data_IF_532082729695
#
_entry.id   IF_532082729695
#
_cell.length_a   1.000
_cell.length_b   1.000
_cell.length_c   1.000
_cell.angle_alpha   90.00
_cell.angle_beta   90.00
_cell.angle_gamma   90.00
#
_symmetry.space_group_name_H-M   'P 1'
#
loop_
_entity.id
_entity.type
_entity.pdbx_description
1 polymer ?
#
# COMPACT_ATOMS: atom_id res chain seq x y z
N UNK A 1 -12.06 56.43 -46.35
CA UNK A 1 -10.60 56.61 -46.41
C UNK A 1 -9.78 56.33 -45.78
N UNK A 2 -8.58 56.38 -46.58
CA UNK A 2 -7.15 55.65 -45.69
C UNK A 2 -6.54 56.25 -44.69
N UNK A 3 -5.52 56.23 -44.56
CA UNK A 3 -4.27 55.47 -45.26
C UNK A 3 -3.69 54.09 -44.60
N UNK A 4 -2.90 52.82 -44.65
CA UNK A 4 -1.90 52.65 -45.04
C UNK A 4 -0.59 53.01 -44.19
N UNK A 5 0.27 52.57 -44.42
CA UNK A 5 1.64 52.32 -44.14
C UNK A 5 2.22 51.13 -43.88
N UNK A 6 2.89 50.38 -45.21
CA UNK A 6 4.12 49.26 -45.31
C UNK A 6 5.37 49.93 -44.72
N UNK A 7 6.68 49.09 -44.02
CA UNK A 7 7.38 49.15 -44.16
C UNK A 7 8.17 48.26 -43.17
N UNK A 8 8.48 46.87 -43.79
CA UNK A 8 9.94 46.81 -44.91
C UNK A 8 11.29 45.98 -43.95
N UNK A 9 11.49 44.94 -43.99
CA UNK A 9 12.26 44.11 -43.63
C UNK A 9 13.71 44.65 -43.12
N UNK A 10 14.37 44.60 -41.95
CA UNK A 10 16.19 44.46 -41.72
C UNK A 10 16.28 43.65 -40.25
N UNK A 11 16.54 42.14 -40.67
CA UNK A 11 17.66 41.84 -40.36
C UNK A 11 18.96 41.94 -39.34
N UNK A 12 19.24 41.00 -38.44
CA UNK A 12 20.68 40.59 -38.16
C UNK A 12 20.63 41.59 -36.74
N UNK A 13 20.66 41.16 -35.37
CA UNK A 13 21.60 40.66 -34.63
C UNK A 13 21.65 39.23 -33.45
N UNK A 14 22.90 38.94 -33.23
CA UNK A 14 23.16 38.14 -33.01
C UNK A 14 23.51 38.32 -31.82
N UNK A 15 22.97 38.07 -30.65
CA UNK A 15 23.61 38.63 -29.16
C UNK A 15 23.05 37.12 -28.38
N UNK A 16 23.68 36.77 -27.85
CA UNK A 16 23.77 35.15 -27.02
C UNK A 16 23.20 35.69 -25.70
N UNK A 17 22.29 35.23 -24.57
CA UNK A 17 21.66 35.94 -23.80
C UNK A 17 20.97 34.27 -23.35
N UNK A 18 21.72 33.06 -23.29
CA UNK A 18 21.33 31.77 -22.62
C UNK A 18 22.17 31.77 -21.46
N UNK A 19 21.21 32.59 -20.26
CA UNK A 19 21.54 32.56 -18.90
C UNK A 19 20.05 32.85 -17.85
N UNK A 20 19.77 31.98 -17.25
CA UNK A 20 20.21 30.68 -16.32
C UNK A 20 18.90 30.41 -15.49
N UNK A 21 18.17 29.22 -16.20
CA UNK A 21 17.11 28.45 -15.20
C UNK A 21 17.61 27.49 -14.74
N UNK A 22 18.64 27.28 -14.27
CA UNK A 22 19.59 26.06 -13.98
C UNK A 22 19.76 26.29 -12.10
N UNK A 23 19.25 27.09 -11.60
CA UNK A 23 19.70 27.38 -10.00
C UNK A 23 18.38 26.67 -9.24
N UNK A 24 17.62 26.37 -9.49
CA UNK A 24 16.34 25.99 -8.71
C UNK A 24 16.29 24.54 -8.07
N UNK A 25 16.65 23.82 -8.97
CA UNK A 25 16.87 22.53 -8.60
C UNK A 25 18.19 21.85 -8.29
N UNK A 26 19.10 21.89 -8.66
CA UNK A 26 20.63 21.98 -8.01
C UNK A 26 20.91 22.80 -6.69
N UNK A 27 20.60 23.44 -6.23
CA UNK A 27 20.86 23.96 -4.80
C UNK A 27 19.90 22.94 -3.60
N UNK A 28 18.82 22.04 -4.06
CA UNK A 28 18.11 21.16 -3.18
C UNK A 28 18.68 20.07 -3.11
N UNK A 29 19.76 19.49 -3.33
CA UNK A 29 20.83 18.62 -3.09
C UNK A 29 21.63 19.09 -2.15
N UNK A 30 22.06 20.05 -1.99
CA UNK A 30 23.16 20.01 -0.97
C UNK A 30 22.42 20.18 0.11
N UNK A 31 21.18 20.32 0.69
CA UNK A 31 20.82 20.72 2.02
C UNK A 31 20.23 18.89 2.58
N UNK A 32 20.12 17.87 1.14
CA UNK A 32 19.94 16.57 2.02
C UNK A 32 21.03 16.14 2.78
N UNK A 33 22.68 16.60 2.76
CA UNK A 33 24.00 15.94 2.94
C UNK A 33 23.88 16.43 4.28
N UNK A 34 23.25 17.42 5.09
CA UNK A 34 23.29 17.35 6.69
C UNK A 34 22.41 16.55 6.90
N UNK A 35 21.54 16.12 6.42
CA UNK A 35 21.03 15.25 7.48
C UNK A 35 21.22 13.56 7.31
N UNK A 36 22.39 13.56 6.20
CA UNK A 36 23.08 12.24 6.31
C UNK A 36 24.36 12.02 6.92
N UNK A 37 24.63 13.35 7.32
CA UNK A 37 25.92 13.73 8.22
C UNK A 37 25.24 13.48 10.11
N UNK A 38 24.10 14.17 10.12
CA UNK A 38 23.29 13.85 11.11
C UNK A 38 22.87 12.25 11.60
N UNK A 39 22.56 11.38 10.69
CA UNK A 39 22.34 10.34 10.77
C UNK A 39 23.22 9.48 11.66
N UNK A 40 23.18 9.21 12.93
CA UNK A 40 24.05 8.09 13.68
C UNK A 40 24.53 6.90 12.54
N UNK A 41 25.66 7.30 13.00
CA UNK A 41 26.95 6.55 11.70
C UNK A 41 26.77 5.33 12.95
N UNK A 42 26.21 4.22 12.39
CA UNK A 42 26.26 2.88 13.68
C UNK A 42 27.35 2.62 14.31
N UNK A 43 27.65 2.65 15.44
CA UNK A 43 28.91 2.72 15.94
C UNK A 43 30.11 2.08 15.72
N UNK A 44 30.97 2.26 15.46
CA UNK A 44 31.89 1.12 14.81
C UNK A 44 32.27 -0.15 15.73
N UNK A 45 31.61 -1.41 15.54
CA UNK A 45 30.96 -2.37 16.53
C UNK A 45 30.08 -2.72 16.99
N UNK A 46 28.90 -1.77 16.99
CA UNK A 46 27.33 -2.55 16.49
C UNK A 46 27.14 -3.36 15.75
N UNK A 47 26.37 -4.23 16.19
CA UNK A 47 26.26 -5.64 15.39
C UNK A 47 25.26 -5.54 14.18
N UNK A 48 24.74 -4.09 14.27
CA UNK A 48 24.28 -3.81 12.94
C UNK A 48 25.22 -2.98 11.61
N UNK A 49 26.10 -2.61 12.20
CA UNK A 49 27.30 -1.98 11.24
C UNK A 49 27.95 -2.99 10.92
N UNK A 50 28.12 -4.75 11.53
CA UNK A 50 28.82 -5.71 10.34
C UNK A 50 27.71 -6.50 9.35
N UNK A 51 26.25 -6.08 9.48
CA UNK A 51 25.03 -6.56 8.36
C UNK A 51 24.75 -6.10 7.72
N UNK A 52 25.02 -4.51 7.61
CA UNK A 52 24.18 -3.03 7.02
C UNK A 52 24.81 -3.65 5.66
N UNK A 53 26.29 -3.89 4.76
CA UNK A 53 26.55 -4.17 3.91
C UNK A 53 25.72 -5.22 3.08
N UNK A 54 25.99 -6.75 3.60
CA UNK A 54 24.57 -7.85 3.42
C UNK A 54 22.95 -7.47 3.35
N UNK A 55 23.05 -6.68 4.27
CA UNK A 55 21.04 -6.46 4.58
C UNK A 55 20.65 -5.69 3.17
N UNK A 56 21.59 -4.62 3.05
CA UNK A 56 21.69 -3.61 1.90
C UNK A 56 21.50 -4.14 0.37
N UNK A 57 23.00 -5.18 0.38
CA UNK A 57 22.75 -6.47 -1.05
C UNK A 57 21.59 -7.23 -1.18
N UNK A 58 20.94 -7.82 0.13
CA UNK A 58 19.93 -8.57 0.22
C UNK A 58 18.73 -8.10 -0.38
N UNK A 59 18.35 -6.94 0.50
CA UNK A 59 17.16 -5.69 -0.38
C UNK A 59 17.77 -5.45 -1.31
N UNK A 60 18.41 -4.90 -1.98
CA UNK A 60 18.70 -4.49 -3.56
C UNK A 60 18.32 -5.58 -4.42
N UNK A 61 18.99 -7.14 -4.13
CA UNK A 61 18.93 -8.35 -4.99
C UNK A 61 17.06 -8.65 -4.88
N UNK A 62 16.14 -8.86 -3.53
CA UNK A 62 15.28 -8.65 -3.73
C UNK A 62 14.15 -8.18 -4.36
N UNK A 63 15.02 -6.57 -4.32
CA UNK A 63 13.96 -5.55 -5.66
C UNK A 63 14.36 -5.78 -6.84
N UNK A 64 15.16 -5.92 -6.88
CA UNK A 64 15.46 -6.10 -8.24
C UNK A 64 15.02 -7.76 -9.21
N UNK A 65 15.38 -8.66 -8.14
CA UNK A 65 14.29 -9.81 -8.67
C UNK A 65 12.67 -9.51 -9.26
N UNK A 66 12.35 -8.71 -7.98
CA UNK A 66 10.97 -8.37 -7.90
C UNK A 66 10.63 -7.51 -9.57
N UNK A 67 11.23 -6.70 -9.44
CA UNK A 67 11.34 -5.90 -10.68
C UNK A 67 11.59 -6.70 -11.81
N UNK A 68 12.36 -7.86 -12.16
CA UNK A 68 12.31 -8.43 -13.33
C UNK A 68 11.27 -9.48 -13.37
N UNK A 69 10.89 -9.68 -12.16
CA UNK A 69 8.99 -10.84 -12.38
C UNK A 69 8.33 -9.87 -12.96
N UNK A 70 8.33 -8.38 -12.76
CA UNK A 70 7.03 -7.30 -13.05
C UNK A 70 6.94 -7.33 -14.46
N UNK A 71 8.31 -7.09 -15.16
CA UNK A 71 8.78 -6.68 -16.43
C UNK A 71 8.62 -7.91 -17.50
N UNK A 72 8.61 -9.06 -16.42
CA UNK A 72 8.51 -10.41 -17.67
C UNK A 72 6.89 -10.63 -17.68
N UNK A 73 6.07 -9.84 -16.42
CA UNK A 73 4.47 -10.12 -16.87
C UNK A 73 4.02 -9.35 -17.91
N UNK A 74 4.88 -7.97 -18.27
CA UNK A 74 4.14 -7.27 -19.27
C UNK A 74 4.90 -7.35 -20.39
N UNK A 75 6.22 -7.87 -20.62
CA UNK A 75 6.37 -8.61 -22.33
C UNK A 75 5.79 -9.86 -22.92
N UNK A 76 5.33 -10.71 -21.98
CA UNK A 76 4.52 -11.58 -22.73
C UNK A 76 2.56 -11.56 -23.04
N UNK A 77 2.36 -10.51 -23.52
CA UNK A 77 1.24 -9.94 -23.88
C UNK A 77 1.23 -10.52 -25.38
N UNK A 78 2.10 -10.88 -25.95
CA UNK A 78 1.34 -11.40 -27.36
C UNK A 78 2.33 -12.33 -27.80
N UNK A 79 1.72 -13.30 -28.61
CA UNK A 79 1.59 -14.99 -29.21
C UNK A 79 1.71 -16.00 -27.81
N UNK A 80 0.84 -16.00 -27.77
CA UNK A 80 0.58 -18.00 -27.75
C UNK A 80 -1.28 -18.27 -27.93
N UNK A 81 -1.46 -18.82 -29.23
CA UNK A 81 -3.16 -19.64 -29.57
C UNK A 81 -3.22 -20.52 -28.57
N UNK A 82 -3.44 -20.50 -27.40
CA UNK A 82 -4.11 -21.36 -26.25
C UNK A 82 -5.66 -21.25 -26.81
N UNK A 83 -5.88 -22.78 -26.98
CA UNK A 83 -7.54 -23.03 -27.77
C UNK A 83 -8.52 -23.03 -26.56
N UNK A 84 -9.56 -22.19 -26.67
CA UNK A 84 -10.59 -21.03 -25.95
C UNK A 84 -11.00 -22.09 -24.84
N UNK A 85 -10.87 -23.03 -24.63
CA UNK A 85 -11.83 -23.97 -23.22
C UNK A 85 -11.10 -23.93 -21.96
N UNK A 86 -9.50 -23.67 -21.67
CA UNK A 86 -9.40 -24.35 -20.16
C UNK A 86 -8.59 -23.01 -19.31
N UNK A 87 -9.37 -22.75 -19.70
CA UNK A 87 -9.15 -20.48 -18.51
C UNK A 87 -9.83 -20.90 -17.45
N UNK A 88 -9.68 -21.82 -16.31
CA UNK A 88 -10.55 -22.01 -15.13
C UNK A 88 -9.38 -20.81 -14.46
N UNK A 89 -9.87 -19.28 -14.68
CA UNK A 89 -9.34 -18.41 -13.54
C UNK A 89 -8.81 -18.77 -12.55
N UNK A 90 -7.47 -18.79 -12.25
CA UNK A 90 -7.07 -19.02 -11.11
C UNK A 90 -7.48 -18.19 -9.87
N UNK A 91 -8.36 -19.54 -9.11
CA UNK A 91 -9.61 -18.10 -7.84
C UNK A 91 -8.43 -18.23 -6.46
N UNK A 92 -8.47 -17.16 -5.84
CA UNK A 92 -7.86 -17.06 -4.53
C UNK A 92 -8.59 -17.43 -3.98
N UNK A 93 -7.82 -18.31 -2.68
CA UNK A 93 -8.44 -18.94 -1.61
C UNK A 93 -8.90 -17.77 -0.41
N UNK A 94 -10.24 -17.71 0.09
CA UNK A 94 -10.09 -17.31 1.64
C UNK A 94 -9.33 -17.61 2.78
N UNK A 95 -8.52 -16.34 3.27
CA UNK A 95 -7.70 -17.20 4.20
C UNK A 95 -8.36 -18.15 5.49
N UNK A 96 -9.69 -17.48 5.94
CA UNK A 96 -10.42 -18.63 6.97
C UNK A 96 -10.73 -19.59 6.56
N UNK A 97 -11.39 -19.31 5.20
CA UNK A 97 -11.66 -20.96 4.29
C UNK A 97 -10.37 -22.03 4.24
N UNK A 98 -9.08 -21.34 4.24
CA UNK A 98 -7.77 -22.02 3.99
C UNK A 98 -7.42 -22.82 5.73
N UNK A 99 -7.49 -22.11 6.76
CA UNK A 99 -7.25 -21.98 8.16
C UNK A 99 -8.27 -23.49 8.64
N UNK A 100 -9.34 -23.08 8.04
CA UNK A 100 -10.44 -24.17 8.53
C UNK A 100 -11.57 -24.28 7.54
N UNK A 101 -11.73 -25.51 6.77
CA UNK A 101 -12.24 -25.71 5.35
C UNK A 101 -13.86 -26.11 6.08
N UNK A 102 -13.90 -26.74 7.39
CA UNK A 102 -15.18 -27.23 7.69
C UNK A 102 -16.17 -26.01 8.37
N UNK A 103 -15.39 -25.20 8.99
CA UNK A 103 -16.16 -24.11 9.59
C UNK A 103 -16.56 -23.25 8.85
N UNK A 104 -15.95 -22.83 7.94
CA UNK A 104 -15.55 -21.29 6.98
C UNK A 104 -16.31 -22.09 5.42
N UNK A 105 -16.76 -23.25 5.51
CA UNK A 105 -17.82 -23.71 4.03
C UNK A 105 -18.78 -23.28 3.24
N UNK A 106 -18.81 -22.04 4.17
CA UNK A 106 -19.64 -20.74 3.19
C UNK A 106 -18.95 -19.93 2.30
N UNK A 107 -18.17 -19.97 2.40
CA UNK A 107 -16.96 -19.60 1.86
C UNK A 107 -17.02 -19.12 0.15
N UNK A 108 -16.59 -20.98 0.13
CA UNK A 108 -17.12 -21.08 -0.77
C UNK A 108 -18.41 -21.07 -2.06
N UNK A 109 -19.40 -20.96 -1.20
CA UNK A 109 -20.71 -21.02 -1.91
C UNK A 109 -20.89 -19.85 -2.31
N UNK A 110 -20.20 -18.64 -2.69
CA UNK A 110 -20.73 -17.89 -3.05
C UNK A 110 -19.65 -16.26 -3.50
N UNK A 111 -18.59 -17.11 -3.71
CA UNK A 111 -17.28 -15.59 -3.96
C UNK A 111 -16.43 -16.31 -4.60
N UNK A 112 -16.69 -16.53 -5.73
CA UNK A 112 -15.38 -16.25 -6.80
C UNK A 112 -14.39 -15.44 -6.61
N UNK A 113 -13.48 -15.10 -5.95
CA UNK A 113 -12.69 -14.52 -5.44
C UNK A 113 -11.71 -14.39 -6.10
N UNK A 114 -11.56 -13.78 -7.61
CA UNK A 114 -10.65 -13.65 -8.82
C UNK A 114 -9.54 -12.87 -8.47
N UNK A 115 -9.13 -11.65 -7.29
CA UNK A 115 -8.63 -10.54 -7.09
C UNK A 115 -8.29 -10.46 -5.56
N UNK A 116 -7.56 -10.16 -5.08
CA UNK A 116 -6.98 -9.29 -4.35
C UNK A 116 -8.38 -8.21 -3.16
N UNK A 117 -8.67 -7.52 -4.31
CA UNK A 117 -9.53 -7.26 -3.94
C UNK A 117 -11.49 -7.45 -4.02
N UNK A 118 -11.37 -8.61 -4.18
CA UNK A 118 -12.50 -8.94 -4.54
C UNK A 118 -12.01 -10.28 -2.53
N UNK A 119 -10.86 -10.29 -2.41
CA UNK A 119 -10.67 -11.00 -1.43
C UNK A 119 -10.41 -10.18 0.14
N UNK A 120 -10.00 -8.45 -0.07
CA UNK A 120 -10.70 -7.72 1.14
C UNK A 120 -12.01 -7.65 1.08
N UNK A 121 -13.14 -7.78 -0.53
CA UNK A 121 -14.64 -6.95 0.05
C UNK A 121 -15.19 -8.28 0.92
N UNK A 122 -14.58 -9.89 0.16
CA UNK A 122 -15.18 -10.91 1.11
C UNK A 122 -14.91 -10.93 2.28
N UNK A 123 -13.53 -10.86 3.04
CA UNK A 123 -13.18 -10.50 4.29
C UNK A 123 -13.82 -9.73 5.10
N UNK A 124 -14.24 -8.50 4.40
CA UNK A 124 -14.96 -7.17 5.25
C UNK A 124 -16.41 -7.36 5.35
N UNK A 125 -17.23 -7.87 4.75
CA UNK A 125 -18.50 -8.90 4.69
C UNK A 125 -18.57 -9.76 5.22
N UNK A 126 -17.75 -10.61 5.26
CA UNK A 126 -18.25 -12.47 5.62
C UNK A 126 -17.45 -12.23 6.66
N UNK A 127 -15.96 -11.55 7.30
CA UNK A 127 -15.66 -12.78 8.33
C UNK A 127 -15.13 -10.91 8.94
N UNK A 128 -16.57 -10.13 9.17
CA UNK A 128 -15.91 -8.99 10.61
C UNK A 128 -16.90 -9.19 11.43
N UNK A 129 -15.84 -8.89 12.63
CA UNK A 129 -15.57 -9.49 13.86
C UNK A 129 -17.02 -8.22 14.61
N UNK A 130 -18.23 -8.88 15.47
CA UNK A 130 -19.55 -8.36 16.05
C UNK A 130 -18.60 -7.07 16.53
N UNK A 131 -19.18 -5.94 17.22
CA UNK A 131 -19.54 -4.82 18.09
C UNK A 131 -18.99 -5.71 19.09
N UNK A 132 -17.99 -5.73 19.70
CA UNK A 132 -17.86 -6.84 21.22
C UNK A 132 -17.61 -6.05 22.52
N UNK A 133 -17.46 -5.97 23.52
CA UNK A 133 -17.24 -5.80 25.06
C UNK A 133 -15.87 -6.64 25.14
N UNK A 134 -14.95 -5.41 25.36
CA UNK A 134 -13.39 -6.01 25.51
C UNK A 134 -13.44 -6.89 26.74
N UNK A 135 -14.45 -6.32 27.60
CA UNK A 135 -14.45 -7.17 29.57
C UNK A 135 -14.72 -7.91 28.89
N UNK A 136 -16.26 -8.14 28.84
CA UNK A 136 -17.37 -9.17 28.66
C UNK A 136 -17.42 -9.78 27.73
N UNK A 137 -16.81 -9.61 26.49
CA UNK A 137 -17.14 -10.25 25.39
C UNK A 137 -18.24 -10.56 24.91
N UNK A 138 -19.20 -9.74 25.25
CA UNK A 138 -20.44 -9.48 24.75
C UNK A 138 -20.89 -8.60 23.29
N UNK A 139 -21.72 -9.60 22.21
CA UNK A 139 -21.45 -8.85 21.39
C UNK A 139 -23.00 -7.61 20.97
N UNK A 140 -22.42 -7.52 20.01
CA UNK A 140 -23.92 -5.70 20.13
C UNK A 140 -23.82 -5.58 18.42
N UNK A 141 -25.23 -5.10 18.12
CA UNK A 141 -25.70 -4.60 16.70
C UNK A 141 -24.60 -3.73 16.50
N UNK A 142 -24.38 -2.59 17.08
CA UNK A 142 -23.89 -1.03 16.74
C UNK A 142 -23.06 -0.98 18.02
N UNK A 143 -22.35 -0.20 17.43
CA UNK A 143 -20.63 0.36 17.81
C UNK A 143 -21.39 1.41 19.31
N UNK A 144 -22.43 2.07 19.11
CA UNK A 144 -22.88 3.12 20.18
C UNK A 144 -23.91 1.83 21.44
N UNK A 145 -24.11 0.79 20.78
CA UNK A 145 -24.56 0.06 22.18
C UNK A 145 -23.18 -0.51 22.58
N UNK A 146 -22.62 -1.00 21.94
CA UNK A 146 -21.33 -1.53 22.88
C UNK A 146 -20.48 -0.58 23.54
N UNK A 147 -20.43 1.26 23.33
CA UNK A 147 -19.92 2.20 24.05
C UNK A 147 -20.70 2.04 25.18
N UNK A 148 -21.82 2.37 25.32
CA UNK A 148 -22.71 2.66 25.86
C UNK A 148 -22.83 2.07 26.86
N UNK A 149 -22.54 0.64 26.88
CA UNK A 149 -22.25 -0.67 27.34
C UNK A 149 -20.86 -0.40 28.17
N UNK A 150 -19.82 -0.42 27.43
CA UNK A 150 -18.57 0.19 28.54
C UNK A 150 -18.12 1.24 29.14
N UNK A 151 -19.49 1.90 28.90
CA UNK A 151 -19.38 3.43 29.66
C UNK A 151 -19.87 3.39 31.04
N UNK A 152 -21.01 2.51 31.17
CA UNK A 152 -21.73 2.15 31.99
C UNK A 152 -21.10 1.18 32.81
N UNK A 153 -19.77 0.51 32.40
CA UNK A 153 -18.89 -0.52 33.24
C UNK A 153 -19.80 -1.37 34.64
N UNK A 154 -20.72 -2.34 33.84
CA UNK A 154 -21.57 -3.11 34.43
C UNK A 154 -21.47 -4.69 34.26
N UNK A 155 -20.60 -4.79 33.64
CA UNK A 155 -20.39 -6.40 33.35
C UNK A 155 -18.95 -6.85 33.81
N UNK A 156 -19.15 -7.80 34.19
CA UNK A 156 -17.82 -8.46 34.46
C UNK A 156 -17.02 -9.28 33.42
N UNK A 157 -15.46 -9.54 33.58
CA UNK A 157 -14.57 -10.18 32.73
C UNK A 157 -15.06 -11.04 32.30
N UNK A 158 -14.73 -11.83 31.61
CA UNK A 158 -14.83 -13.04 30.96
C UNK A 158 -13.07 -13.32 29.99
N UNK A 159 -12.68 -14.42 30.40
CA UNK A 159 -11.08 -14.50 29.66
C UNK A 159 -11.50 -14.98 28.44
N UNK A 160 -12.32 -15.78 27.98
CA UNK A 160 -12.24 -16.70 26.54
C UNK A 160 -12.95 -15.58 25.85
N UNK A 161 -12.01 -15.71 24.58
CA UNK A 161 -12.73 -14.90 23.70
C UNK A 161 -13.06 -15.63 22.28
N UNK A 162 -14.51 -15.45 21.96
CA UNK A 162 -15.16 -16.48 21.59
C UNK A 162 -14.99 -16.07 19.58
N UNK A 163 -14.50 -15.12 19.65
CA UNK A 163 -14.85 -14.04 18.49
C UNK A 163 -13.43 -15.00 17.10
N UNK A 164 -13.86 -15.16 15.95
CA UNK A 164 -12.73 -14.90 14.78
C UNK A 164 -13.06 -14.47 13.82
N UNK A 165 -12.34 -13.84 13.39
CA UNK A 165 -12.07 -12.42 11.89
C UNK A 165 -11.69 -11.21 12.25
N UNK A 166 -11.82 -10.45 11.06
CA UNK A 166 -11.28 -9.39 11.02
C UNK A 166 -11.58 -8.61 11.78
N UNK A 167 -10.67 -8.18 12.41
CA UNK A 167 -11.26 -6.82 13.52
C UNK A 167 -10.93 -5.40 13.48
N UNK A 168 -11.51 -4.19 13.70
CA UNK A 168 -11.69 -2.98 13.13
C UNK A 168 -10.62 -2.48 12.71
N UNK A 169 -9.07 -2.79 13.81
CA UNK A 169 -7.93 -2.91 13.13
C UNK A 169 -7.36 -2.96 11.64
N UNK A 170 -7.64 -4.57 12.03
CA UNK A 170 -7.47 -5.23 10.60
C UNK A 170 -8.09 -4.65 8.97
N UNK A 171 -9.36 -4.31 9.80
CA UNK A 171 -10.45 -3.90 8.18
C UNK A 171 -9.82 -2.30 8.16
N UNK A 172 -9.50 -1.56 9.15
CA UNK A 172 -8.52 -0.25 8.52
C UNK A 172 -7.13 -0.71 7.52
N UNK A 173 -6.62 -1.68 8.14
CA UNK A 173 -5.61 -1.54 7.35
C UNK A 173 -6.07 -2.27 6.05
N UNK A 174 -7.03 -3.50 5.61
CA UNK A 174 -7.34 -3.92 4.57
C UNK A 174 -8.07 -2.87 3.60
N UNK A 175 -8.75 -1.91 4.08
CA UNK A 175 -9.19 -0.77 3.46
C UNK A 175 -8.49 0.35 3.26
N UNK A 176 -7.29 0.29 4.35
CA UNK A 176 -6.04 1.41 3.04
C UNK A 176 -5.55 0.75 2.05
N UNK A 177 -5.79 1.53 0.79
CA UNK A 177 -4.73 1.31 -0.18
C UNK A 177 -3.45 1.29 0.14
N UNK A 178 -2.35 0.60 -0.79
CA UNK A 178 -1.26 0.66 -0.13
C UNK A 178 -1.11 1.68 -0.90
N UNK A 179 -1.00 3.00 0.04
CA UNK A 179 -0.21 4.21 0.20
C UNK A 179 0.62 3.25 1.00
N UNK A 180 1.67 3.41 0.17
CA UNK A 180 3.17 3.27 1.42
C UNK A 180 3.02 5.01 1.22
N UNK A 181 2.46 4.93 3.07
CA UNK A 181 2.50 6.04 3.32
C UNK A 181 3.90 6.00 3.98
N UNK A 182 4.79 6.30 3.09
CA UNK A 182 5.42 6.73 3.67
C UNK A 182 5.34 7.78 4.66
N UNK A 183 5.47 7.81 6.04
CA UNK A 183 4.98 9.00 6.89
C UNK A 183 5.92 9.91 6.53
N UNK A 184 5.36 10.60 5.49
CA UNK A 184 5.90 12.28 5.47
C UNK A 184 5.73 12.67 6.71
N UNK A 185 6.64 13.07 7.66
CA UNK A 185 6.50 13.61 8.61
C UNK A 185 6.53 15.31 8.38
N UNK A 186 5.12 15.47 8.32
CA UNK A 186 4.47 16.79 7.90
C UNK A 186 3.80 17.45 9.07
N UNK A 187 4.83 18.45 9.36
CA UNK A 187 4.66 19.75 10.36
C UNK A 187 4.11 19.48 11.16
#
# INVERSE_FOLDING_TARGET
MGPVDAGSNDMEDIEDGRSETTSQTEYQWQFLDERAQLAPSLKLGHPLSFVKGTLVHVALSKYLDQKKRQQRSSGQQIRSSVSSNDRKRLEIACPFYKADPLKHSGCLKGARLLSISQVKDHLLQQHRMPFYCPVCKSDFQTAANRDRHIVKRVCSFKEEFPYEGVSDDQRRLLLSRHLYVCVAISN
#
